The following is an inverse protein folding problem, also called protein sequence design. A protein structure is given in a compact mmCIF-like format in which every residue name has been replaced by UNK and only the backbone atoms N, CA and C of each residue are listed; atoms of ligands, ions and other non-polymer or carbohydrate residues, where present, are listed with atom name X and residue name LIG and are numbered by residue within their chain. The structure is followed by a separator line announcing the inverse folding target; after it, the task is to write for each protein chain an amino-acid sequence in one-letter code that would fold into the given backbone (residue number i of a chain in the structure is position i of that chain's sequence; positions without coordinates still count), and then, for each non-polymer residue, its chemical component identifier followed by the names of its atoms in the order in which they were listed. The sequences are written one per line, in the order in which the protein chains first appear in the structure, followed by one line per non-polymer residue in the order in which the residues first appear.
data_IF_657392854021
#
_entry.id   IF_657392854021
#
_cell.length_a   1.000
_cell.length_b   1.000
_cell.length_c   1.000
_cell.angle_alpha   90.00
_cell.angle_beta   90.00
_cell.angle_gamma   90.00
#
_symmetry.space_group_name_H-M   'P 1'
#
loop_
_entity.id
_entity.type
_entity.pdbx_description
1 polymer ?
#
# COMPACT_ATOMS: atom_id res chain seq x y z
N UNK A 1 4.35 -13.25 -9.62
CA UNK A 1 3.18 -13.08 -8.29
C UNK A 1 1.92 -13.00 -9.52
N UNK A 2 1.26 -13.43 -8.89
CA UNK A 2 -0.10 -13.00 -9.30
C UNK A 2 -0.71 -11.67 -8.09
N UNK A 3 -1.82 -11.44 -8.54
CA UNK A 3 -1.97 -10.46 -7.93
C UNK A 3 -3.19 -11.06 -6.40
N UNK A 4 -3.29 -11.72 -6.28
CA UNK A 4 -4.00 -12.43 -5.59
C UNK A 4 -2.83 -12.85 -4.00
N UNK A 5 -1.84 -13.49 -4.71
CA UNK A 5 -0.95 -14.01 -3.93
C UNK A 5 0.08 -12.59 -3.48
N UNK A 6 0.14 -11.40 -4.15
CA UNK A 6 0.50 -10.20 -3.50
C UNK A 6 0.06 -9.56 -2.53
N UNK A 7 -1.44 -9.40 -2.49
CA UNK A 7 -1.97 -8.59 -2.18
C UNK A 7 -2.36 -9.86 -0.46
N UNK A 8 -2.25 -10.56 -0.47
CA UNK A 8 -2.52 -11.43 0.78
C UNK A 8 -1.11 -11.11 1.23
N UNK A 9 0.43 -11.24 1.09
CA UNK A 9 1.09 -11.38 1.24
C UNK A 9 1.74 -9.58 2.20
N UNK A 10 0.90 -9.01 1.26
CA UNK A 10 1.00 -7.46 1.54
C UNK A 10 0.08 -7.50 2.75
N UNK A 11 -1.22 -7.56 3.18
CA UNK A 11 -2.19 -7.83 4.20
C UNK A 11 -1.69 -8.56 5.26
N UNK A 12 -0.55 -9.43 5.22
CA UNK A 12 -0.19 -10.35 6.60
C UNK A 12 1.06 -9.65 7.12
N UNK A 13 1.73 -8.72 6.23
CA UNK A 13 2.82 -7.76 6.59
C UNK A 13 2.23 -7.07 7.32
N UNK A 14 1.26 -5.91 7.16
CA UNK A 14 0.49 -5.32 7.31
C UNK A 14 -0.03 -5.32 8.86
N UNK A 15 -0.51 -6.48 9.43
CA UNK A 15 -0.72 -7.06 10.54
C UNK A 15 0.30 -6.61 11.30
N UNK A 16 1.43 -6.71 11.44
CA UNK A 16 2.95 -6.14 12.59
C UNK A 16 2.71 -4.94 12.08
N UNK A 17 2.51 -3.94 11.29
CA UNK A 17 2.74 -2.49 11.20
C UNK A 17 1.65 -1.65 11.82
N UNK A 18 2.10 -0.68 11.90
CA UNK A 18 1.18 0.51 12.61
C UNK A 18 0.31 1.46 11.60
N UNK A 19 -0.38 0.62 10.74
CA UNK A 19 -1.49 0.56 9.72
C UNK A 19 -2.79 0.45 10.04
N UNK A 20 -3.87 1.14 9.61
CA UNK A 20 -4.90 0.84 10.31
C UNK A 20 -5.50 -0.14 8.71
N UNK A 21 -5.66 0.50 7.72
CA UNK A 21 -6.17 0.43 6.56
C UNK A 21 -4.86 0.24 5.42
N UNK A 22 -5.00 -0.37 3.95
CA UNK A 22 -4.11 -0.31 2.94
C UNK A 22 -4.92 -0.47 1.88
N UNK A 23 -4.97 0.29 1.06
CA UNK A 23 -5.53 0.23 -0.63
C UNK A 23 -4.50 0.10 -1.84
N UNK A 24 -5.26 -1.09 -2.66
CA UNK A 24 -4.25 -1.23 -3.70
C UNK A 24 -4.88 -0.43 -5.31
N UNK A 25 -3.88 0.28 -5.65
CA UNK A 25 -4.17 1.30 -6.70
C UNK A 25 -3.26 1.33 -7.87
N UNK A 26 -3.46 2.01 -8.69
CA UNK A 26 -2.81 1.88 -10.27
C UNK A 26 -3.01 1.04 -10.84
N UNK A 27 -2.16 0.63 -11.97
CA UNK A 27 -2.03 -1.04 -12.68
C UNK A 27 -2.69 -1.60 -12.37
N UNK A 28 -2.63 -2.10 -10.95
CA UNK A 28 -2.85 -3.34 -9.95
C UNK A 28 -3.92 -3.44 -10.09
N UNK A 29 -4.51 -2.23 -8.97
CA UNK A 29 -5.98 -2.14 -8.84
C UNK A 29 -7.04 -2.35 -10.24
N UNK A 30 -6.58 -1.72 -11.37
CA UNK A 30 -7.56 -1.65 -12.60
C UNK A 30 -6.77 -3.18 -13.24
N UNK A 31 -6.64 -3.90 -12.82
CA UNK A 31 -6.37 -5.50 -13.61
C UNK A 31 -5.20 -5.31 -15.13
N UNK A 32 -4.57 -3.98 -14.94
CA UNK A 32 -3.61 -3.68 -15.90
C UNK A 32 -2.38 -3.86 -15.95
N UNK A 33 -1.93 -4.54 -14.71
CA UNK A 33 -0.54 -4.76 -14.26
C UNK A 33 0.34 -5.32 -15.32
N UNK A 34 1.68 -5.10 -15.88
CA UNK A 34 2.75 -5.50 -16.33
C UNK A 34 4.00 -6.35 -15.68
N UNK A 35 4.76 -6.77 -16.40
CA UNK A 35 5.57 -7.86 -15.73
C UNK A 35 6.65 -6.60 -15.32
N UNK A 36 6.75 -5.42 -15.54
CA UNK A 36 7.49 -4.50 -14.68
C UNK A 36 6.88 -3.28 -14.42
N UNK A 37 5.42 -3.41 -13.92
CA UNK A 37 4.74 -2.43 -13.29
C UNK A 37 5.01 -2.73 -11.94
N UNK A 38 4.37 -1.06 -11.20
CA UNK A 38 5.07 -0.56 -9.77
C UNK A 38 3.63 -1.34 -9.04
N UNK A 39 4.18 -1.24 -7.79
CA UNK A 39 3.07 -1.58 -6.72
C UNK A 39 2.92 -0.26 -6.53
N UNK A 40 1.64 -0.05 -6.38
CA UNK A 40 1.12 2.14 -6.12
C UNK A 40 0.10 0.90 -4.24
N UNK A 41 0.75 1.91 -3.59
CA UNK A 41 -0.31 1.38 -2.01
C UNK A 41 -0.30 2.57 -1.68
N UNK A 42 -1.72 2.67 -1.12
CA UNK A 42 -1.91 3.94 -0.17
C UNK A 42 -2.20 3.53 1.39
N UNK A 43 -2.30 4.01 2.28
CA UNK A 43 -1.87 3.46 3.65
C UNK A 43 -2.62 4.26 4.61
N UNK A 44 -3.54 4.18 5.05
CA UNK A 44 -3.86 4.77 6.63
C UNK A 44 -3.18 4.71 7.95
N UNK A 45 -2.00 5.51 8.15
CA UNK A 45 -1.43 4.87 9.23
C UNK A 45 -1.76 5.18 10.76
N UNK A 46 -1.77 4.23 11.57
CA UNK A 46 -2.57 4.31 12.90
C UNK A 46 -1.75 5.52 13.87
N UNK A 47 -1.86 6.49 13.82
CA UNK A 47 -1.34 7.87 14.23
C UNK A 47 -1.81 7.44 15.91
N UNK A 48 -1.90 6.78 16.69
CA UNK A 48 -2.24 6.27 18.15
C UNK A 48 -1.04 5.91 18.47
N UNK A 49 0.05 4.94 17.92
CA UNK A 49 1.26 4.32 17.88
C UNK A 49 2.42 5.72 17.12
N UNK A 50 3.40 4.89 17.33
CA UNK A 50 4.60 6.16 16.61
C UNK A 50 4.87 6.02 14.75
N UNK A 51 4.32 6.79 14.19
CA UNK A 51 4.40 6.82 12.36
C UNK A 51 5.64 7.66 12.19
N UNK A 52 6.75 7.46 11.68
CA UNK A 52 7.43 8.61 11.80
C UNK A 52 8.23 8.36 9.87
N UNK A 53 8.80 9.33 9.23
CA UNK A 53 9.72 8.74 7.90
C UNK A 53 10.44 7.21 8.11
N UNK A 54 11.17 7.50 9.16
CA UNK A 54 12.10 6.14 9.08
C UNK A 54 10.69 5.09 9.18
N UNK A 55 9.45 4.78 10.03
CA UNK A 55 8.52 3.96 10.30
C UNK A 55 8.39 3.38 8.54
N UNK A 56 7.94 5.04 7.66
CA UNK A 56 7.29 4.66 6.43
C UNK A 56 8.89 3.86 5.38
N UNK A 57 9.83 4.72 5.52
CA UNK A 57 11.16 3.96 5.01
C UNK A 57 11.34 2.59 5.42
N UNK A 58 11.32 1.99 6.29
CA UNK A 58 11.61 0.66 6.99
C UNK A 58 10.65 -0.23 6.39
N UNK A 59 8.88 0.66 5.96
CA UNK A 59 8.35 -0.52 5.47
C UNK A 59 8.24 -0.30 3.86
N UNK A 60 8.50 0.68 3.48
CA UNK A 60 8.86 0.74 1.87
C UNK A 60 10.27 -0.13 1.11
N UNK A 61 11.09 -0.32 2.23
CA UNK A 61 12.31 -1.40 1.56
C UNK A 61 11.97 -2.59 2.26
N UNK A 62 11.11 -2.80 2.96
CA UNK A 62 10.44 -4.06 3.27
C UNK A 62 9.57 -4.57 2.38
N UNK A 63 8.91 -4.09 1.67
CA UNK A 63 7.56 -4.46 0.79
C UNK A 63 8.76 -4.49 -0.27
N UNK A 64 9.33 -3.97 -0.52
CA UNK A 64 10.09 -4.11 -1.85
C UNK A 64 10.44 -5.76 -2.14
N UNK A 65 11.49 -5.84 -1.09
CA UNK A 65 12.11 -7.43 -0.79
C UNK A 65 10.98 -7.85 -0.66
N UNK A 66 9.77 -8.03 0.05
CA UNK A 66 9.07 -8.84 -0.27
C UNK A 66 8.08 -9.38 -1.52
N UNK A 67 7.97 -8.37 -2.19
CA UNK A 67 7.33 -8.42 -3.62
C UNK A 67 8.31 -8.48 -4.82
N UNK A 68 9.88 -8.28 -4.43
CA UNK A 68 10.68 -8.10 -5.62
C UNK A 68 10.66 -7.20 -6.65
N UNK A 69 9.48 -6.11 -6.30
CA UNK A 69 9.72 -5.14 -7.71
C UNK A 69 9.61 -3.61 -7.32
N UNK A 70 9.46 -2.66 -7.76
CA UNK A 70 9.37 -1.23 -7.74
C UNK A 70 7.83 -0.82 -6.16
N UNK A 71 7.96 -0.30 -5.63
CA UNK A 71 6.84 0.05 -4.80
C UNK A 71 6.74 1.56 -4.17
N UNK A 72 5.41 2.04 -5.11
CA UNK A 72 5.40 3.41 -4.43
C UNK A 72 4.41 2.93 -3.23
N UNK A 73 4.94 3.71 -2.21
CA UNK A 73 4.18 3.68 -0.72
C UNK A 73 3.46 5.48 -0.56
N UNK A 74 2.00 5.53 -0.33
CA UNK A 74 1.97 6.65 0.01
C UNK A 74 0.81 6.96 0.86
N UNK A 75 0.97 7.10 2.03
CA UNK A 75 0.21 7.45 3.34
C UNK A 75 -1.06 8.89 2.91
N UNK A 76 -2.20 8.08 3.48
CA UNK A 76 -3.36 8.85 3.03
C UNK A 76 -2.98 10.19 4.26
N UNK A 77 -3.79 11.34 3.41
CA UNK A 77 -3.48 12.52 3.87
C UNK A 77 -1.91 13.78 3.20
N UNK A 78 -1.65 12.75 2.64
CA UNK A 78 0.03 12.88 1.93
C UNK A 78 -0.38 13.25 0.39
N UNK A 79 -1.52 12.75 0.32
CA UNK A 79 -1.86 12.93 -1.36
C UNK A 79 -2.60 13.84 -1.80
N UNK A 80 -1.76 14.89 -2.77
CA UNK A 80 -2.75 15.65 -3.22
C UNK A 80 -3.93 16.22 -3.49
N UNK A 81 -5.10 16.88 -3.45
CA UNK A 81 -6.43 16.45 -3.89
C UNK A 81 -6.73 15.73 -5.19
N UNK A 82 -6.10 16.38 -6.30
CA UNK A 82 -6.63 15.82 -7.32
C UNK A 82 -5.81 14.32 -7.51
N UNK A 83 -5.11 13.80 -7.03
CA UNK A 83 -4.54 12.77 -6.97
C UNK A 83 -4.92 11.74 -5.98
N UNK A 84 -5.66 12.66 -4.56
CA UNK A 84 -6.30 11.64 -3.76
C UNK A 84 -7.89 11.41 -4.31
N UNK A 85 -7.96 11.62 -5.23
CA UNK A 85 -9.80 11.72 -6.10
C UNK A 85 -9.31 10.58 -6.79
N UNK A 86 -8.15 10.59 -7.97
CA UNK A 86 -7.25 9.67 -8.99
C UNK A 86 -7.80 7.91 -8.33
N UNK A 87 -7.05 8.23 -6.60
CA UNK A 87 -6.70 6.69 -6.26
C UNK A 87 -7.93 6.26 -5.73
N UNK A 88 -8.90 7.26 -4.97
CA UNK A 88 -10.44 6.81 -5.08
C UNK A 88 -11.20 6.04 -5.65
N UNK A 89 -10.96 6.61 -7.20
CA UNK A 89 -11.38 6.08 -8.36
C UNK A 89 -11.27 4.46 -8.72
N UNK A 90 -9.77 4.41 -8.44
CA UNK A 90 -9.50 3.11 -8.82
C UNK A 90 -8.80 2.12 -7.96
N UNK A 91 -8.38 2.35 -6.03
CA UNK A 91 -8.28 1.42 -5.19
C UNK A 91 -8.91 0.89 -4.58
N UNK A 92 -8.49 -0.62 -4.23
CA UNK A 92 -8.77 -1.45 -3.60
C UNK A 92 -8.38 -2.50 -2.13
N UNK A 93 -9.27 -2.09 -1.13
CA UNK A 93 -9.16 -2.23 -0.04
C UNK A 93 -8.26 -3.45 0.12
N UNK A 94 -7.09 -3.39 0.51
CA UNK A 94 -6.61 -4.82 0.55
C UNK A 94 -6.27 -5.17 2.37
N UNK A 95 -6.42 -4.28 2.99
CA UNK A 95 -5.76 -4.89 4.39
C UNK A 95 -7.03 -3.73 5.17
N UNK A 96 -7.66 -3.90 6.13
CA UNK A 96 -7.82 -3.50 7.42
C UNK A 96 -8.18 -3.94 8.41
N UNK A 97 -7.37 -3.21 9.54
CA UNK A 97 -7.26 -3.84 11.09
C UNK A 97 -8.59 -3.80 11.67
N UNK A 98 -8.69 -4.94 12.04
CA UNK A 98 -9.52 -5.77 13.27
C UNK A 98 -9.53 -5.20 14.46
N UNK A 99 -11.12 -4.31 15.03
CA UNK A 99 -10.69 -3.65 16.38
C UNK A 99 -11.18 -4.94 17.46
#
# INVERSE_FOLDING_TARGET
MNRETMTRKIAEYFKTQPVLKAWLFGSFARGEEREDSDVDLLILPDKSQHFSLFTLSGMYEDLKDLLGCEVDLITDGGLMSFARESADCDKILIYERAN
#
